data_IF_030266778141
#
_entry.id   IF_030266778141
#
_cell.length_a   1.000
_cell.length_b   1.000
_cell.length_c   1.000
_cell.angle_alpha   90.00
_cell.angle_beta   90.00
_cell.angle_gamma   90.00
#
_symmetry.space_group_name_H-M   'P 1'
#
loop_
_entity.id
_entity.type
_entity.pdbx_description
1 polymer ?
#
# COMPACT_ATOMS: atom_id res chain seq x y z
N UNK A 1 -14.04 -14.18 -0.29
CA UNK A 1 -13.98 -12.65 -1.33
C UNK A 1 -15.08 -12.37 -1.55
N UNK A 2 -16.00 -11.18 -0.75
CA UNK A 2 -17.17 -10.34 -1.76
C UNK A 2 -16.81 -9.50 -2.29
N UNK A 3 -17.89 -9.43 -3.11
CA UNK A 3 -17.76 -7.97 -4.15
C UNK A 3 -19.08 -7.12 -4.18
N UNK A 4 -19.18 -6.03 -4.41
CA UNK A 4 -20.25 -5.04 -4.73
C UNK A 4 -19.97 -4.32 -6.07
N UNK A 5 -20.72 -4.34 -6.74
CA UNK A 5 -21.08 -3.84 -7.66
C UNK A 5 -22.16 -2.09 -8.21
N UNK A 6 -21.93 -1.57 -8.07
CA UNK A 6 -22.54 -0.25 -8.11
C UNK A 6 -22.17 0.55 -9.16
N UNK A 7 -23.35 0.87 -10.30
CA UNK A 7 -23.34 1.90 -11.58
C UNK A 7 -24.76 2.84 -11.75
N UNK A 8 -24.29 3.59 -12.00
CA UNK A 8 -25.16 4.61 -12.38
C UNK A 8 -25.22 5.62 -11.17
N UNK A 9 -24.19 5.43 -10.37
CA UNK A 9 -24.27 6.34 -9.18
C UNK A 9 -23.47 7.98 -9.28
N UNK A 10 -24.21 8.49 -8.57
CA UNK A 10 -23.80 10.20 -8.29
C UNK A 10 -22.42 10.07 -7.35
N UNK A 11 -21.90 11.02 -7.85
CA UNK A 11 -20.35 11.15 -6.91
C UNK A 11 -20.63 11.13 -5.23
N UNK A 12 -21.61 11.93 -5.08
CA UNK A 12 -22.05 11.86 -3.73
C UNK A 12 -22.36 11.47 -3.16
N UNK A 13 -23.51 10.22 -3.58
CA UNK A 13 -23.79 8.99 -3.33
C UNK A 13 -22.98 7.87 -3.29
N UNK A 14 -21.74 7.94 -4.13
CA UNK A 14 -20.43 7.48 -3.73
C UNK A 14 -20.06 6.89 -2.47
N UNK A 15 -19.58 7.77 -1.94
CA UNK A 15 -18.72 7.68 -0.34
C UNK A 15 -20.01 6.90 0.37
N UNK A 16 -21.19 7.78 0.24
CA UNK A 16 -21.96 6.98 1.13
C UNK A 16 -22.33 5.50 1.19
N UNK A 17 -22.55 5.77 -0.21
CA UNK A 17 -22.28 3.60 -0.42
C UNK A 17 -20.97 2.77 -0.03
N UNK A 18 -20.33 3.53 0.11
CA UNK A 18 -18.49 2.80 -0.07
C UNK A 18 -18.80 2.40 1.49
N UNK A 19 -18.72 3.61 2.48
CA UNK A 19 -19.25 3.71 4.08
C UNK A 19 -19.79 2.88 4.50
N UNK A 20 -21.26 2.62 4.26
CA UNK A 20 -22.06 1.94 3.95
C UNK A 20 -21.08 -0.16 4.26
N UNK A 21 -21.26 -0.21 2.96
CA UNK A 21 -20.71 -1.83 2.66
C UNK A 21 -19.35 -1.74 3.60
N UNK A 22 -18.43 -0.78 3.95
CA UNK A 22 -16.86 -0.66 4.47
C UNK A 22 -17.71 -0.99 5.92
N UNK A 23 -17.91 -0.31 6.74
CA UNK A 23 -18.75 -0.46 8.12
C UNK A 23 -19.51 -1.36 8.49
N UNK A 24 -20.39 -2.50 7.60
CA UNK A 24 -21.26 -3.70 8.25
C UNK A 24 -20.12 -4.38 8.08
N UNK A 25 -18.93 -4.87 7.78
CA UNK A 25 -18.22 -5.23 7.94
C UNK A 25 -17.57 -6.33 9.27
N UNK A 26 -17.98 -7.18 9.72
CA UNK A 26 -17.76 -7.30 11.20
C UNK A 26 -16.46 -8.02 12.03
N UNK A 27 -15.04 -8.49 11.02
CA UNK A 27 -13.81 -8.72 11.41
C UNK A 27 -12.80 -7.96 10.41
N UNK A 28 -12.01 -8.43 10.92
CA UNK A 28 -10.84 -7.03 10.27
C UNK A 28 -11.14 -7.49 8.24
N UNK A 29 -10.63 -6.85 7.53
CA UNK A 29 -10.70 -7.24 6.18
C UNK A 29 -9.36 -6.18 5.50
N UNK A 30 -9.42 -6.88 4.17
CA UNK A 30 -8.85 -6.04 3.40
C UNK A 30 -9.68 -5.61 2.25
N UNK A 31 -9.37 -4.32 1.64
CA UNK A 31 -10.18 -3.49 0.22
C UNK A 31 -9.61 -3.25 -0.62
N UNK A 32 -9.94 -3.44 -1.53
CA UNK A 32 -9.84 -3.32 -2.76
C UNK A 32 -10.86 -2.53 -3.95
N UNK A 33 -10.55 -1.54 -4.34
CA UNK A 33 -11.71 -0.52 -5.01
C UNK A 33 -11.18 -0.11 -6.61
N UNK A 34 -12.14 -0.86 -7.54
CA UNK A 34 -11.88 -0.50 -8.83
C UNK A 34 -13.03 0.57 -9.42
N UNK A 35 -12.77 1.61 -10.24
CA UNK A 35 -13.86 2.78 -10.92
C UNK A 35 -14.11 2.07 -12.49
N UNK A 36 -15.30 2.24 -12.23
CA UNK A 36 -16.44 2.62 -13.78
C UNK A 36 -16.30 4.35 -14.28
N UNK A 37 -15.98 4.40 -15.64
CA UNK A 37 -15.70 5.93 -15.69
C UNK A 37 -16.20 6.01 -17.45
N UNK A 38 -16.66 6.84 -17.36
CA UNK A 38 -17.22 7.25 -19.15
C UNK A 38 -15.73 8.54 -19.83
N UNK A 39 -15.78 8.38 -20.54
CA UNK A 39 -14.87 9.16 -21.56
C UNK A 39 -15.84 9.68 -22.13
N UNK A 40 -15.22 11.20 -22.85
CA UNK A 40 -16.07 12.05 -24.00
C UNK A 40 -14.79 12.40 -25.05
N UNK A 41 -15.15 12.37 -26.46
CA UNK A 41 -14.41 12.84 -27.36
C UNK A 41 -14.28 14.41 -27.66
N UNK A 42 -13.42 14.84 -27.50
CA UNK A 42 -12.88 16.74 -27.22
C UNK A 42 -13.60 17.49 -28.41
N UNK A 43 -13.86 16.53 -29.49
CA UNK A 43 -14.05 16.93 -30.84
C UNK A 43 -15.97 16.71 -31.41
N UNK A 44 -16.11 15.92 -30.36
CA UNK A 44 -17.71 14.83 -30.66
C UNK A 44 -18.22 14.77 -29.57
N UNK A 45 -18.93 15.50 -28.98
CA UNK A 45 -19.93 15.40 -27.35
C UNK A 45 -20.42 14.57 -27.70
N UNK A 46 -20.94 13.81 -28.78
CA UNK A 46 -21.94 12.17 -28.85
C UNK A 46 -20.89 11.33 -28.94
N UNK A 47 -20.13 11.41 -28.87
CA UNK A 47 -18.72 10.19 -28.89
C UNK A 47 -18.45 9.70 -27.48
N UNK A 48 -19.23 9.14 -26.77
CA UNK A 48 -18.96 8.66 -25.61
C UNK A 48 -18.50 6.69 -25.43
N UNK A 49 -17.80 7.03 -24.52
CA UNK A 49 -17.32 5.26 -24.12
C UNK A 49 -16.73 5.10 -22.77
N UNK A 50 -18.11 4.02 -22.40
CA UNK A 50 -18.28 3.43 -20.74
C UNK A 50 -16.97 2.43 -20.76
N UNK A 51 -16.29 2.82 -19.44
CA UNK A 51 -15.10 1.71 -19.47
C UNK A 51 -15.81 1.04 -17.66
N UNK A 52 -15.50 -0.52 -17.43
CA UNK A 52 -15.91 -1.32 -16.55
C UNK A 52 -15.21 -1.10 -15.77
N UNK A 53 -15.92 -0.87 -14.27
CA UNK A 53 -14.86 -1.28 -13.01
C UNK A 53 -13.84 -2.47 -13.43
N UNK A 54 -12.66 -2.50 -13.30
CA UNK A 54 -11.55 -3.18 -13.45
C UNK A 54 -10.35 -3.21 -12.56
N UNK A 55 -9.56 -4.34 -11.76
CA UNK A 55 -8.71 -3.93 -10.78
C UNK A 55 -7.90 -3.86 -11.72
N UNK A 56 -8.37 -4.67 -12.89
CA UNK A 56 -6.27 -4.69 -13.61
C UNK A 56 -6.50 -2.88 -13.89
N UNK A 57 -6.71 -2.08 -14.64
CA UNK A 57 -7.27 -1.02 -15.81
C UNK A 57 -7.78 0.13 -14.68
N UNK A 58 -8.06 0.03 -13.83
CA UNK A 58 -9.16 1.29 -12.82
C UNK A 58 -8.83 1.11 -11.34
N UNK A 59 -8.33 0.41 -11.13
CA UNK A 59 -7.78 0.13 -9.59
C UNK A 59 -7.75 1.55 -8.80
N UNK A 60 -8.50 1.97 -7.54
CA UNK A 60 -7.67 3.05 -6.81
C UNK A 60 -6.54 2.63 -6.43
N UNK A 61 -5.93 1.87 -5.43
CA UNK A 61 -4.76 1.11 -5.10
C UNK A 61 -4.10 -0.05 -5.34
N UNK A 62 -2.70 0.46 -5.49
CA UNK A 62 -2.12 -1.00 -6.66
C UNK A 62 -2.40 -2.46 -5.40
N UNK A 63 -2.59 -2.01 -4.62
CA UNK A 63 -2.60 -3.45 -3.35
C UNK A 63 -3.66 -2.87 -2.80
N UNK A 64 -4.89 -4.17 -2.45
CA UNK A 64 -5.73 -4.12 -0.94
C UNK A 64 -5.06 -3.52 0.08
N UNK A 65 -6.24 -2.53 0.69
CA UNK A 65 -6.22 -1.71 1.93
C UNK A 65 -6.59 -2.41 3.38
N UNK A 66 -5.62 -2.81 4.05
CA UNK A 66 -5.93 -3.45 5.49
C UNK A 66 -7.24 -2.11 5.88
N UNK A 67 -7.95 -3.28 6.63
CA UNK A 67 -9.10 -1.89 7.59
C UNK A 67 -8.78 -3.35 8.62
N UNK A 68 -8.70 -2.53 9.91
CA UNK A 68 -8.51 -3.16 11.04
C UNK A 68 -9.59 -2.37 12.34
N UNK A 69 -10.09 -0.94 12.00
CA UNK A 69 -11.33 -0.34 12.69
C UNK A 69 -12.24 0.23 11.82
N UNK A 70 -13.15 0.89 11.89
CA UNK A 70 -14.22 1.90 11.24
C UNK A 70 -13.40 3.34 10.91
N UNK A 71 -12.48 3.81 11.98
CA UNK A 71 -11.44 4.58 11.54
C UNK A 71 -10.53 4.59 10.38
N UNK A 72 -10.18 3.64 10.58
CA UNK A 72 -9.23 3.49 9.11
C UNK A 72 -9.99 3.11 7.58
N UNK A 73 -11.55 3.27 7.57
CA UNK A 73 -11.78 3.49 6.64
C UNK A 73 -12.07 5.19 6.65
N UNK A 74 -12.19 5.63 7.01
CA UNK A 74 -11.83 7.26 6.18
C UNK A 74 -10.31 7.46 6.22
N UNK A 75 -9.43 7.02 7.19
CA UNK A 75 -8.34 7.49 6.86
C UNK A 75 -7.66 7.31 6.36
N UNK A 76 -7.79 5.66 6.04
CA UNK A 76 -7.15 4.96 4.80
C UNK A 76 -7.89 4.55 3.31
N UNK A 77 -8.79 4.81 3.04
CA UNK A 77 -9.97 4.49 1.88
C UNK A 77 -10.17 6.02 1.05
N UNK A 78 -11.04 6.77 2.57
CA UNK A 78 -11.79 7.82 1.72
C UNK A 78 -10.85 8.94 1.82
N UNK A 79 -9.67 8.82 2.51
CA UNK A 79 -8.60 9.62 2.13
C UNK A 79 -7.72 9.68 0.69
N UNK A 80 -7.22 8.15 0.32
CA UNK A 80 -6.73 7.81 -0.74
C UNK A 80 -7.55 8.40 -1.86
N UNK A 81 -8.97 7.97 -1.87
CA UNK A 81 -9.71 8.20 -2.82
C UNK A 81 -10.38 10.14 -2.93
N UNK A 82 -10.08 10.50 -2.49
CA UNK A 82 -10.34 12.28 -2.05
C UNK A 82 -8.79 12.71 -2.58
N UNK A 83 -7.54 12.41 -2.39
CA UNK A 83 -6.21 12.67 -2.72
C UNK A 83 -6.19 12.53 -4.52
N UNK A 84 -7.03 11.60 -4.60
CA UNK A 84 -6.37 11.26 -6.01
C UNK A 84 -7.22 12.14 -6.75
N UNK A 85 -5.80 12.66 -7.55
CA UNK A 85 -6.39 13.27 -8.99
C UNK A 85 -7.03 12.00 -9.87
N UNK A 86 -8.65 11.85 -9.86
CA UNK A 86 -9.26 10.45 -10.27
C UNK A 86 -8.43 10.13 -11.85
N UNK A 87 -8.54 11.04 -12.37
CA UNK A 87 -7.97 11.24 -13.99
C UNK A 87 -6.73 10.53 -14.44
N UNK A 88 -5.86 10.73 -13.24
CA UNK A 88 -4.48 10.57 -13.63
C UNK A 88 -4.19 8.72 -13.82
N UNK A 89 -5.23 7.84 -13.11
CA UNK A 89 -5.31 6.94 -12.72
C UNK A 89 -5.68 6.03 -13.86
N UNK A 90 -6.91 6.76 -14.72
CA UNK A 90 -7.59 5.90 -15.83
C UNK A 90 -6.93 5.68 -17.54
N UNK A 91 -7.51 4.47 -17.49
CA UNK A 91 -6.87 4.07 -18.96
C UNK A 91 -7.55 5.09 -19.80
N UNK A 92 -6.82 6.28 -20.50
CA UNK A 92 -7.73 6.76 -21.94
C UNK A 92 -6.87 5.93 -23.17
N UNK A 93 -8.60 5.92 -24.21
CA UNK A 93 -8.21 5.22 -25.39
C UNK A 93 -7.37 5.94 -26.65
N UNK A 94 -7.36 6.93 -26.03
CA UNK A 94 -6.43 8.22 -26.97
C UNK A 94 -6.25 9.66 -26.35
N UNK A 95 -5.64 9.87 -27.16
CA UNK A 95 -5.67 11.71 -26.50
C UNK A 95 -6.91 12.59 -26.43
N UNK A 96 -6.79 12.26 -27.96
CA UNK A 96 -8.75 12.63 -28.38
C UNK A 96 -9.64 12.87 -27.16
N UNK A 97 -9.53 11.61 -26.23
CA UNK A 97 -10.79 11.58 -25.06
C UNK A 97 -10.34 12.82 -23.39
N UNK A 98 -11.47 13.16 -23.02
CA UNK A 98 -11.33 13.45 -21.96
C UNK A 98 -12.49 12.34 -20.90
N UNK A 99 -12.03 12.31 -19.34
CA UNK A 99 -13.34 12.10 -18.47
C UNK A 99 -14.33 12.50 -18.48
N UNK A 100 -15.39 12.24 -18.78
CA UNK A 100 -16.82 13.04 -18.90
C UNK A 100 -17.12 12.68 -17.23
N UNK A 101 -17.22 11.87 -16.84
CA UNK A 101 -17.55 11.02 -15.56
C UNK A 101 -17.60 9.52 -14.93
N UNK A 102 -16.97 9.97 -13.50
CA UNK A 102 -16.80 8.65 -12.90
C UNK A 102 -18.44 8.19 -12.63
N UNK A 103 -19.07 6.84 -13.11
CA UNK A 103 -20.72 6.25 -13.58
C UNK A 103 -20.91 4.95 -12.49
N UNK A 104 -19.43 4.03 -11.93
CA UNK A 104 -19.64 2.94 -11.46
C UNK A 104 -18.38 3.01 -10.65
N UNK A 105 -18.78 1.70 -9.63
CA UNK A 105 -17.91 1.56 -8.97
C UNK A 105 -17.75 0.03 -8.51
N UNK A 106 -16.67 -1.14 -8.65
CA UNK A 106 -16.69 -2.39 -7.78
C UNK A 106 -15.91 -2.81 -6.38
N UNK A 107 -16.70 -2.50 -5.05
CA UNK A 107 -15.34 -3.19 -4.29
C UNK A 107 -15.25 -4.46 -3.94
N UNK A 108 -14.23 -4.60 -3.76
CA UNK A 108 -13.66 -5.75 -3.07
C UNK A 108 -13.59 -6.26 -2.05
N UNK A 109 -14.29 -7.09 -0.92
CA UNK A 109 -13.66 -7.41 0.28
C UNK A 109 -13.51 -8.51 0.49
N UNK A 110 -11.93 -8.55 0.94
CA UNK A 110 -11.00 -9.61 1.54
C UNK A 110 -11.46 -9.74 2.93
N UNK A 111 -12.09 -11.08 3.36
CA UNK A 111 -12.39 -11.16 4.89
C UNK A 111 -10.83 -11.61 5.10
N UNK A 112 -10.42 -11.25 6.59
CA UNK A 112 -9.34 -11.63 7.40
C UNK A 112 -9.83 -12.21 8.84
N UNK A 113 -9.13 -13.56 9.40
CA UNK A 113 -9.90 -13.96 10.78
C UNK A 113 -8.88 -13.26 11.80
N UNK A 114 -8.01 -12.09 10.99
CA UNK A 114 -7.12 -11.55 12.18
C UNK A 114 -6.77 -10.20 11.87
N UNK A 115 -6.51 -9.00 12.59
CA UNK A 115 -5.99 -8.17 12.23
C UNK A 115 -4.66 -7.80 11.99
N UNK A 116 -4.22 -7.40 10.71
CA UNK A 116 -2.80 -6.78 10.44
C UNK A 116 -2.23 -5.85 11.00
N UNK A 117 -1.01 -6.58 11.40
CA UNK A 117 0.07 -5.33 12.45
C UNK A 117 -0.08 -5.98 13.96
N UNK A 118 -1.39 -7.04 14.29
CA UNK A 118 -1.83 -7.78 15.35
C UNK A 118 -0.20 -8.33 15.78
N UNK A 119 0.35 -8.19 16.69
CA UNK A 119 1.53 -9.13 17.81
C UNK A 119 1.10 -10.34 17.33
N UNK A 120 0.06 -11.09 17.33
CA UNK A 120 -0.67 -12.26 17.17
C UNK A 120 -0.35 -13.09 15.77
N UNK A 121 -0.08 -12.75 15.02
CA UNK A 121 0.56 -13.60 13.89
C UNK A 121 1.90 -14.09 14.04
N UNK A 122 1.64 -15.63 14.73
CA UNK A 122 2.83 -16.33 15.19
C UNK A 122 3.58 -16.69 13.64
N UNK A 123 4.54 -15.52 13.98
CA UNK A 123 5.93 -16.14 12.53
C UNK A 123 5.49 -17.76 12.92
N UNK A 124 5.50 -18.95 12.05
CA UNK A 124 5.83 -19.67 12.06
C UNK A 124 6.90 -20.64 12.81
N UNK A 125 6.81 -21.50 13.55
CA UNK A 125 8.02 -21.92 14.63
C UNK A 125 9.15 -22.23 13.71
N UNK A 126 9.13 -22.52 12.05
CA UNK A 126 9.84 -23.42 11.32
C UNK A 126 10.72 -21.98 10.59
N UNK A 127 10.08 -20.82 10.91
CA UNK A 127 10.06 -19.66 9.92
C UNK A 127 11.23 -18.60 11.50
N UNK A 128 10.66 -18.60 12.44
CA UNK A 128 10.78 -17.97 13.80
C UNK A 128 12.20 -18.61 14.52
N UNK A 129 12.11 -19.86 14.51
CA UNK A 129 13.30 -20.83 14.85
C UNK A 129 14.75 -21.04 13.62
N UNK A 130 14.52 -20.27 12.46
CA UNK A 130 15.30 -20.40 11.61
C UNK A 130 16.62 -19.52 11.69
N UNK A 131 17.41 -19.71 11.81
CA UNK A 131 19.02 -19.51 12.05
C UNK A 131 20.12 -18.17 11.25
N UNK A 132 19.23 -18.53 9.74
CA UNK A 132 19.58 -17.20 9.23
C UNK A 132 18.05 -16.24 9.02
N UNK A 133 17.00 -16.50 9.78
CA UNK A 133 16.17 -15.00 9.91
C UNK A 133 16.31 -14.20 10.74
N UNK A 134 16.92 -13.65 10.82
CA UNK A 134 17.16 -12.34 12.64
C UNK A 134 15.90 -11.31 12.06
N UNK A 135 14.88 -11.12 13.20
CA UNK A 135 13.96 -9.94 13.30
C UNK A 135 14.36 -9.33 14.78
N UNK A 136 14.57 -8.22 13.88
CA UNK A 136 14.97 -6.98 15.07
C UNK A 136 14.10 -6.22 15.98
N UNK A 137 13.70 -6.49 16.68
CA UNK A 137 12.23 -5.81 17.75
C UNK A 137 13.25 -4.04 17.70
N UNK A 138 14.06 -3.89 17.70
CA UNK A 138 15.13 -2.54 17.81
C UNK A 138 16.25 -2.22 16.85
N UNK A 139 16.54 -1.32 15.66
CA UNK A 139 17.14 -1.48 14.76
C UNK A 139 17.87 -0.19 15.06
N UNK A 140 18.26 0.18 16.40
CA UNK A 140 19.00 1.55 17.12
C UNK A 140 20.24 1.02 17.47
N UNK A 141 20.28 -0.37 17.76
CA UNK A 141 21.76 -1.21 18.18
C UNK A 141 22.70 -1.25 17.28
N UNK A 142 24.09 -0.92 17.61
CA UNK A 142 25.27 -0.76 16.88
C UNK A 142 25.26 -2.82 16.22
N UNK A 143 24.72 -3.63 16.76
CA UNK A 143 24.80 -5.08 16.65
C UNK A 143 24.34 -5.27 14.54
N UNK A 144 23.29 -4.90 14.80
CA UNK A 144 22.15 -5.07 13.74
C UNK A 144 23.53 -4.60 12.56
N UNK A 145 23.77 -3.49 12.23
CA UNK A 145 24.44 -3.26 11.34
C UNK A 145 26.00 -3.65 11.38
N UNK A 146 26.75 -4.25 11.96
CA UNK A 146 27.79 -5.22 12.94
C UNK A 146 27.38 -6.28 11.87
N UNK A 147 26.51 -6.87 12.32
CA UNK A 147 26.09 -8.15 10.90
C UNK A 147 25.91 -7.78 10.05
N UNK A 148 25.09 -6.57 9.37
CA UNK A 148 24.71 -6.45 7.90
C UNK A 148 26.44 -6.50 7.18
N UNK A 149 27.53 -5.17 7.67
CA UNK A 149 28.37 -5.11 7.55
C UNK A 149 29.33 -6.39 7.63
N UNK A 150 29.26 -7.63 8.13
CA UNK A 150 29.96 -9.00 8.18
C UNK A 150 29.44 -9.57 7.23
N UNK A 151 28.64 -9.84 6.88
CA UNK A 151 27.39 -10.35 5.76
C UNK A 151 28.05 -9.93 4.25
N UNK A 152 27.36 -8.53 4.08
CA UNK A 152 27.53 -7.91 3.20
C UNK A 152 29.18 -7.76 2.15
N UNK A 153 29.75 -7.83 3.16
CA UNK A 153 31.18 -7.59 2.68
C UNK A 153 32.23 -8.78 2.98
N UNK A 154 31.39 -9.83 3.38
CA UNK A 154 32.17 -11.26 3.33
C UNK A 154 33.79 -11.49 3.87
N UNK A 155 34.10 -10.28 4.91
CA UNK A 155 35.19 -9.73 5.44
C UNK A 155 35.81 -11.46 6.35
N UNK A 156 36.90 -11.80 5.90
CA UNK A 156 37.40 -13.00 6.30
C UNK A 156 37.64 -12.93 7.48
N UNK A 157 38.39 -11.56 7.83
CA UNK A 157 38.90 -11.19 9.29
C UNK A 157 37.84 -10.33 10.37
N UNK A 158 37.99 -11.03 11.47
CA UNK A 158 37.05 -10.43 12.44
C UNK A 158 37.42 -9.43 13.12
N UNK A 159 38.24 -8.65 13.14
CA UNK A 159 38.78 -7.41 13.39
C UNK A 159 38.11 -6.29 13.37
N UNK A 160 37.52 -5.94 14.61
CA UNK A 160 36.29 -5.48 15.26
C UNK A 160 37.10 -3.69 14.54
N UNK A 161 38.06 -3.54 14.45
CA UNK A 161 38.78 -2.05 13.78
C UNK A 161 38.04 -1.68 12.37
N UNK A 162 37.95 -2.91 11.65
CA UNK A 162 38.21 -2.90 10.47
C UNK A 162 36.71 -2.76 9.86
N UNK A 163 35.94 -3.47 10.17
CA UNK A 163 33.87 -3.91 10.38
C UNK A 163 33.57 -2.22 10.87
N UNK A 164 34.05 -1.43 11.83
CA UNK A 164 33.35 -0.34 12.14
C UNK A 164 33.05 0.80 11.09
N UNK A 165 33.78 0.97 10.57
CA UNK A 165 33.74 1.60 9.06
C UNK A 165 32.33 1.06 7.98
N UNK A 166 32.29 -0.24 7.36
CA UNK A 166 31.02 -1.07 6.50
C UNK A 166 30.14 -0.69 7.91
N UNK A 167 29.91 -1.00 8.89
CA UNK A 167 29.02 -0.66 9.97
C UNK A 167 28.18 0.78 10.01
N UNK A 168 29.34 1.89 9.81
CA UNK A 168 29.00 3.10 9.72
C UNK A 168 27.92 3.05 8.42
N UNK A 169 28.68 3.00 7.11
CA UNK A 169 28.42 2.85 5.99
C UNK A 169 27.10 2.17 5.92
N UNK A 170 26.77 0.76 6.55
CA UNK A 170 25.82 0.27 6.58
C UNK A 170 24.33 0.67 7.60
N UNK A 171 24.96 1.38 8.42
CA UNK A 171 24.09 2.65 9.35
C UNK A 171 23.59 3.50 8.32
N UNK A 172 24.23 4.66 7.47
CA UNK A 172 24.29 5.51 6.85
C UNK A 172 23.00 5.27 5.17
N UNK A 173 23.18 3.94 4.90
CA UNK A 173 22.75 3.63 3.78
C UNK A 173 21.00 3.32 4.63
N UNK A 174 20.87 2.65 5.52
CA UNK A 174 19.69 2.44 6.11
C UNK A 174 18.80 3.80 6.94
N UNK A 175 19.65 4.58 7.41
CA UNK A 175 18.94 6.37 8.12
C UNK A 175 18.14 6.79 6.22
N UNK A 176 19.36 6.86 5.39
CA UNK A 176 19.32 7.51 4.04
C UNK A 176 17.75 6.80 3.63
N UNK A 177 17.45 5.32 3.48
CA UNK A 177 16.33 4.94 3.34
C UNK A 177 14.74 5.33 3.93
N UNK A 178 14.69 5.53 5.11
CA UNK A 178 14.56 6.06 6.04
C UNK A 178 14.17 7.61 6.13
N UNK A 179 14.81 8.21 5.32
CA UNK A 179 14.15 9.72 5.08
C UNK A 179 15.04 10.39 6.45
N UNK A 180 15.82 9.83 6.96
CA UNK A 180 16.58 10.74 8.60
C UNK A 180 18.17 11.22 8.10
N UNK A 181 18.37 12.42 8.35
CA UNK A 181 19.51 12.77 8.36
C UNK A 181 20.69 12.60 9.51
N UNK A 182 21.75 12.53 9.82
CA UNK A 182 22.98 11.36 10.53
C UNK A 182 23.77 11.84 10.69
N UNK A 183 23.84 12.99 11.76
CA UNK A 183 25.17 13.52 12.90
C UNK A 183 25.65 12.15 13.13
N UNK A 184 27.09 11.86 12.36
CA UNK A 184 28.07 11.25 12.82
C UNK A 184 28.99 11.26 13.22
N UNK A 185 28.46 11.81 14.74
CA UNK A 185 29.93 12.02 15.68
C UNK A 185 29.82 11.54 17.56
N UNK A 186 28.88 10.08 17.33
CA UNK A 186 28.89 9.68 18.44
C UNK A 186 28.45 8.16 18.62
N UNK A 187 28.83 7.30 17.31
CA UNK A 187 28.81 6.20 17.47
C UNK A 187 30.41 5.47 17.13
#
# INVERSE_FOLDING_TARGET
MESHLYEAIEVTDFYDKLENVLSTQVSAFTVNIAIGYELVSKTDPDDTRYFYPNLAKSYVSNQPVAINSKTDIRRKVISIIRSMGLADKLNYSSSGYKLKAVTAFKIFVYHRDHVLGDSEAVIPKVIRKNKHVINFPKTSTKCVFYCIALHTFQSTKKDPRTIQAQMKDAFRRYCYFKGNEVYVESI
#
